data_IF_978426444755
#
_entry.id   IF_978426444755
#
_cell.length_a   1.000
_cell.length_b   1.000
_cell.length_c   1.000
_cell.angle_alpha   90.00
_cell.angle_beta   90.00
_cell.angle_gamma   90.00
#
_symmetry.space_group_name_H-M   'P 1'
#
loop_
_entity.id
_entity.type
_entity.pdbx_description
1 polymer ?
#
# COMPACT_ATOMS: atom_id res chain seq x y z
N UNK A 1 -37.48 21.20 -48.09
CA UNK A 1 -36.04 21.25 -48.42
C UNK A 1 -35.68 21.98 -47.46
N UNK A 2 -36.32 23.46 -46.98
CA UNK A 2 -35.51 24.48 -46.43
C UNK A 2 -35.05 24.26 -44.89
N UNK A 3 -36.21 23.05 -44.33
CA UNK A 3 -35.90 22.75 -42.77
C UNK A 3 -34.39 22.27 -42.88
N UNK A 4 -33.71 21.18 -43.67
CA UNK A 4 -31.81 20.88 -43.80
C UNK A 4 -31.58 21.88 -44.11
N UNK A 5 -31.03 22.91 -43.97
CA UNK A 5 -30.34 24.03 -44.30
C UNK A 5 -30.04 24.19 -43.11
N UNK A 6 -31.05 24.84 -42.13
CA UNK A 6 -31.01 25.50 -41.04
C UNK A 6 -30.25 24.79 -39.83
N UNK A 7 -30.38 22.95 -39.97
CA UNK A 7 -29.79 22.07 -39.22
C UNK A 7 -27.77 21.63 -39.24
N UNK A 8 -27.21 22.29 -40.81
CA UNK A 8 -26.60 22.08 -41.21
C UNK A 8 -25.98 23.62 -40.87
N UNK A 9 -26.08 24.48 -40.34
CA UNK A 9 -25.39 25.80 -39.96
C UNK A 9 -25.19 26.02 -38.40
N UNK A 10 -25.51 24.99 -37.43
CA UNK A 10 -25.30 24.81 -36.26
C UNK A 10 -24.21 23.91 -35.69
N UNK A 11 -23.93 23.20 -36.41
CA UNK A 11 -22.84 22.74 -35.92
C UNK A 11 -21.57 22.79 -36.17
N UNK A 12 -21.11 24.25 -37.13
CA UNK A 12 -19.65 24.69 -37.13
C UNK A 12 -19.34 25.53 -36.70
N UNK A 13 -19.60 25.84 -35.12
CA UNK A 13 -19.51 27.03 -34.21
C UNK A 13 -18.78 26.57 -32.88
N UNK A 14 -18.61 25.26 -32.60
CA UNK A 14 -18.08 24.52 -31.36
C UNK A 14 -16.57 24.13 -31.48
N UNK A 15 -16.15 24.32 -32.71
CA UNK A 15 -14.27 24.08 -32.98
C UNK A 15 -13.78 24.73 -32.58
N UNK A 16 -13.79 25.82 -31.81
CA UNK A 16 -12.44 26.78 -31.76
C UNK A 16 -12.58 27.23 -30.17
N UNK A 17 -12.23 26.77 -29.33
CA UNK A 17 -12.03 27.17 -27.50
C UNK A 17 -11.29 25.90 -26.80
N UNK A 18 -10.08 25.82 -26.50
CA UNK A 18 -9.44 25.20 -25.74
C UNK A 18 -8.14 25.00 -26.21
N UNK A 19 -7.34 25.55 -26.26
CA UNK A 19 -5.68 25.56 -26.18
C UNK A 19 -5.47 25.88 -24.71
N UNK A 20 -5.73 25.57 -23.57
CA UNK A 20 -4.96 26.18 -22.35
C UNK A 20 -4.50 24.84 -21.62
N UNK A 21 -3.35 24.78 -21.51
CA UNK A 21 -3.04 23.56 -20.74
C UNK A 21 -3.00 23.70 -19.60
N UNK A 22 -3.20 22.87 -18.86
CA UNK A 22 -3.13 22.44 -17.52
C UNK A 22 -2.56 21.07 -17.22
N UNK A 23 -1.04 21.45 -16.96
CA UNK A 23 -0.19 20.71 -16.39
C UNK A 23 -0.65 19.53 -15.03
N UNK A 24 -1.65 19.20 -14.91
CA UNK A 24 -2.13 18.66 -13.65
C UNK A 24 -2.54 17.31 -13.60
N UNK A 25 -2.17 16.72 -14.82
CA UNK A 25 -2.29 15.06 -14.66
C UNK A 25 -1.72 14.05 -14.78
N UNK A 26 -0.13 14.76 -14.21
CA UNK A 26 0.99 13.43 -14.13
C UNK A 26 0.83 12.39 -12.45
N UNK A 27 0.49 14.07 -11.74
CA UNK A 27 0.63 13.84 -10.34
C UNK A 27 -0.21 13.03 -10.31
N UNK A 28 -1.46 13.00 -10.32
CA UNK A 28 -2.84 11.76 -9.80
C UNK A 28 -2.85 10.41 -10.77
N UNK A 29 -2.23 10.44 -11.78
CA UNK A 29 -1.65 9.22 -12.33
C UNK A 29 -0.97 8.19 -11.72
N UNK A 30 0.08 8.81 -11.06
CA UNK A 30 0.82 8.13 -10.65
C UNK A 30 0.64 7.53 -9.00
N UNK A 31 -0.30 8.35 -8.35
CA UNK A 31 -0.58 7.77 -7.10
C UNK A 31 -2.16 6.70 -7.41
N UNK A 32 -2.63 6.89 -8.45
CA UNK A 32 -3.49 5.92 -8.64
C UNK A 32 -3.14 4.49 -9.49
N UNK A 33 -2.12 4.66 -10.02
CA UNK A 33 -1.05 3.55 -10.26
C UNK A 33 -0.41 2.60 -8.94
N UNK A 34 -0.01 3.53 -8.21
CA UNK A 34 0.67 2.99 -6.87
C UNK A 34 -0.05 2.37 -6.48
N UNK A 35 -1.45 3.15 -5.81
CA UNK A 35 -2.71 2.87 -4.77
C UNK A 35 -3.15 1.26 -5.83
N UNK A 36 -3.55 1.29 -7.27
CA UNK A 36 -3.86 0.31 -7.81
C UNK A 36 -2.57 -1.15 -7.92
N UNK A 37 -2.08 -0.54 -7.84
CA UNK A 37 -0.41 -2.09 -8.02
C UNK A 37 -0.51 -2.66 -6.45
N UNK A 38 -0.44 -1.62 -5.33
CA UNK A 38 -0.85 -2.14 -4.00
C UNK A 38 -1.99 -3.01 -4.09
N UNK A 39 -3.25 -3.06 -4.27
CA UNK A 39 -3.92 -3.52 -4.15
C UNK A 39 -3.88 -4.74 -4.50
N UNK A 40 -2.76 -5.17 -5.90
CA UNK A 40 -3.08 -6.89 -5.93
C UNK A 40 -2.36 -7.59 -5.31
N UNK A 41 -1.12 -7.28 -4.36
CA UNK A 41 -0.76 -8.28 -2.77
C UNK A 41 -1.17 -7.98 -2.01
N UNK A 42 -1.27 -6.48 -1.35
CA UNK A 42 -1.67 -5.96 0.00
C UNK A 42 -3.43 -6.52 0.04
N UNK A 43 -3.39 -6.67 1.32
CA UNK A 43 -4.93 -6.84 1.97
C UNK A 43 -4.91 -5.57 3.26
N UNK A 44 -5.22 -4.36 2.88
CA UNK A 44 -5.78 -3.27 4.40
C UNK A 44 -6.57 -4.00 5.15
N UNK A 45 -6.11 -3.84 6.20
CA UNK A 45 -6.35 -4.07 7.79
C UNK A 45 -6.47 -3.00 8.56
N UNK A 46 -7.69 -2.90 9.42
CA UNK A 46 -7.96 -1.79 10.34
C UNK A 46 -7.28 -2.08 11.34
N UNK A 47 -7.15 -1.12 12.38
CA UNK A 47 -6.61 -0.95 13.85
C UNK A 47 -7.27 -2.29 14.55
N UNK A 48 -8.70 -2.82 14.38
CA UNK A 48 -9.47 -3.42 14.84
C UNK A 48 -8.85 -5.06 14.50
N UNK A 49 -8.71 -4.77 13.27
CA UNK A 49 -8.62 -6.33 12.65
C UNK A 49 -6.97 -6.39 12.82
N UNK A 50 -6.01 -5.70 13.11
CA UNK A 50 -5.02 -6.18 13.86
C UNK A 50 -4.53 -6.06 15.27
N UNK A 51 -5.64 -5.47 15.83
CA UNK A 51 -5.79 -6.55 16.92
C UNK A 51 -6.88 -7.94 17.31
N UNK A 52 -7.64 -7.94 16.29
CA UNK A 52 -8.03 -9.24 16.20
C UNK A 52 -6.96 -10.29 15.50
N UNK A 53 -6.13 -10.03 14.75
CA UNK A 53 -4.67 -11.40 14.50
C UNK A 53 -4.28 -11.46 16.00
N UNK A 54 -3.70 -10.21 16.62
CA UNK A 54 -3.15 -10.77 17.83
C UNK A 54 -4.08 -11.20 18.40
N UNK A 55 -5.47 -11.21 19.21
CA UNK A 55 -6.10 -11.81 19.55
C UNK A 55 -6.40 -13.73 19.32
N UNK A 56 -6.36 -13.67 18.22
CA UNK A 56 -6.56 -14.88 17.41
C UNK A 56 -5.65 -15.52 17.60
N UNK A 57 -4.08 -15.52 17.92
CA UNK A 57 -3.31 -16.24 18.15
C UNK A 57 -2.51 -16.33 16.49
N UNK A 58 -2.74 -15.57 15.91
CA UNK A 58 -2.31 -15.37 14.04
C UNK A 58 -0.92 -15.64 13.98
N UNK A 59 -0.25 -16.49 13.48
CA UNK A 59 1.58 -16.46 12.90
C UNK A 59 1.56 -16.12 11.22
N UNK A 60 2.36 -15.10 11.41
CA UNK A 60 2.34 -14.28 10.01
C UNK A 60 3.22 -13.33 9.86
N UNK A 61 3.49 -12.13 8.84
CA UNK A 61 3.60 -11.09 8.83
C UNK A 61 2.53 -9.65 8.51
N UNK A 62 2.41 -8.83 8.31
CA UNK A 62 1.97 -7.58 8.26
C UNK A 62 2.81 -6.65 7.98
N UNK A 63 2.53 -6.21 6.78
CA UNK A 63 3.56 -4.95 6.85
C UNK A 63 2.49 -3.72 7.11
N UNK A 64 3.57 -2.58 7.68
CA UNK A 64 3.08 -1.67 8.39
C UNK A 64 3.49 -0.34 7.29
N UNK A 65 3.05 0.81 6.66
CA UNK A 65 3.37 1.66 5.49
C UNK A 65 2.06 2.54 5.49
N UNK A 66 2.38 3.51 4.68
CA UNK A 66 1.79 4.23 3.58
C UNK A 66 1.93 4.78 2.31
N UNK A 67 0.79 5.15 1.75
CA UNK A 67 1.60 5.82 0.42
C UNK A 67 1.81 6.87 0.30
N UNK A 68 1.66 7.84 1.72
CA UNK A 68 2.54 9.14 1.10
C UNK A 68 3.48 9.00 1.79
N UNK A 69 4.23 7.96 1.79
CA UNK A 69 5.94 7.60 2.49
C UNK A 69 6.69 7.50 1.53
N UNK A 70 7.70 8.34 0.91
CA UNK A 70 8.41 7.48 -0.19
C UNK A 70 9.07 6.75 -0.20
N UNK A 71 9.95 6.18 1.02
CA UNK A 71 10.54 4.81 1.50
C UNK A 71 9.24 4.20 1.39
N UNK A 72 8.34 4.39 1.83
CA UNK A 72 7.18 2.88 1.88
C UNK A 72 7.21 2.58 0.18
N UNK A 73 7.19 3.53 -1.04
CA UNK A 73 6.98 3.66 -2.27
C UNK A 73 8.04 2.92 -2.20
N UNK A 74 9.06 2.86 -1.92
CA UNK A 74 10.53 2.57 -2.72
C UNK A 74 10.64 1.23 -1.88
N UNK A 75 10.06 0.51 -0.92
CA UNK A 75 9.97 -0.72 -0.42
C UNK A 75 8.80 -1.54 -1.19
N UNK A 76 7.93 -1.06 -1.38
CA UNK A 76 6.98 -2.53 -1.79
C UNK A 76 7.53 -2.99 -3.19
N UNK A 77 7.99 -2.67 -4.38
CA UNK A 77 8.21 -3.07 -5.06
C UNK A 77 9.22 -4.33 -5.13
N UNK A 78 10.00 -4.15 -3.78
CA UNK A 78 11.00 -4.84 -3.22
C UNK A 78 10.36 -6.20 -2.35
N UNK A 79 9.76 -5.50 -1.61
CA UNK A 79 8.12 -6.69 -0.94
C UNK A 79 7.93 -7.30 -1.76
N UNK A 80 6.94 -6.85 -2.61
CA UNK A 80 6.68 -7.63 -3.56
C UNK A 80 6.75 -8.72 -4.72
N UNK A 81 7.99 -8.43 -5.01
CA UNK A 81 9.27 -9.40 -5.42
C UNK A 81 9.59 -10.67 -4.37
N UNK A 82 9.82 -10.36 -3.41
CA UNK A 82 10.20 -11.02 -2.34
C UNK A 82 8.77 -12.32 -1.61
N UNK A 83 7.35 -11.40 -1.65
CA UNK A 83 6.55 -12.34 -1.81
C UNK A 83 5.98 -13.19 -2.58
N UNK A 84 6.39 -12.68 -4.18
CA UNK A 84 5.75 -13.62 -4.92
C UNK A 84 7.10 -15.08 -5.01
N UNK A 85 8.02 -14.26 -4.79
CA UNK A 85 9.00 -16.09 -4.68
C UNK A 85 8.28 -16.93 -3.91
N UNK A 86 8.23 -16.57 -2.60
CA UNK A 86 7.82 -17.34 -1.40
C UNK A 86 6.32 -17.73 -1.43
N UNK A 87 5.22 -17.13 -1.92
CA UNK A 87 3.96 -17.56 -2.35
C UNK A 87 3.34 -16.72 -2.86
N UNK A 88 2.98 -16.65 -3.80
CA UNK A 88 2.92 -16.16 -5.48
C UNK A 88 1.56 -16.05 -5.44
N UNK A 89 0.72 -16.66 -4.73
CA UNK A 89 -0.76 -15.92 -5.11
C UNK A 89 -1.22 -15.52 -3.65
N UNK A 90 -0.49 -15.11 -2.20
CA UNK A 90 -1.45 -14.89 -1.15
C UNK A 90 -0.91 -13.67 -1.02
N UNK A 91 -1.89 -12.77 -0.54
CA UNK A 91 -1.94 -11.42 0.00
C UNK A 91 -1.49 -10.87 1.37
N UNK A 92 -0.57 -10.50 1.58
CA UNK A 92 0.23 -9.77 2.50
C UNK A 92 -0.84 -8.86 3.23
N UNK A 93 -1.04 -9.05 4.59
CA UNK A 93 -1.86 -7.96 5.36
C UNK A 93 -1.14 -6.73 5.47
N UNK A 94 -1.46 -5.70 5.06
CA UNK A 94 -1.18 -4.65 4.97
C UNK A 94 -2.35 -3.44 6.12
N UNK A 95 -1.35 -2.92 7.30
CA UNK A 95 -1.87 -1.62 8.16
C UNK A 95 -1.54 -0.47 7.29
N UNK A 96 -2.32 0.11 6.80
CA UNK A 96 -1.98 1.55 5.96
C UNK A 96 -2.52 2.69 7.41
N UNK A 97 -1.14 3.69 7.88
CA UNK A 97 -1.10 4.26 8.59
C UNK A 97 -2.06 5.77 8.51
N UNK A 98 -1.86 6.29 6.79
CA UNK A 98 -2.89 6.92 6.52
C UNK A 98 -4.56 7.21 6.67
N UNK A 99 -4.43 5.69 6.52
CA UNK A 99 -5.94 5.27 6.99
C UNK A 99 -6.68 5.17 8.32
N UNK A 100 -5.72 4.38 8.84
CA UNK A 100 -5.87 4.41 10.48
C UNK A 100 -6.07 5.67 11.08
N UNK A 101 -4.77 6.56 10.64
CA UNK A 101 -5.06 7.94 11.27
C UNK A 101 -6.08 9.03 10.81
N UNK A 102 -6.48 8.30 10.33
CA UNK A 102 -7.83 9.08 9.32
C UNK A 102 -8.98 8.71 10.14
N UNK A 103 -8.94 7.46 10.79
CA UNK A 103 -10.26 7.14 11.48
C UNK A 103 -10.09 6.85 13.06
N UNK A 104 -8.97 6.91 13.41
CA UNK A 104 -8.71 7.23 14.93
C UNK A 104 -6.73 7.58 15.63
N UNK A 105 -6.66 8.81 15.14
CA UNK A 105 -4.91 9.00 15.56
C UNK A 105 -4.32 7.92 16.75
N UNK A 106 -5.54 8.43 17.77
CA UNK A 106 -4.52 8.02 19.03
C UNK A 106 -4.57 6.28 19.31
N UNK A 107 -5.81 5.84 18.45
CA UNK A 107 -5.93 4.17 18.49
C UNK A 107 -4.36 3.42 17.64
N UNK A 108 -4.47 4.08 16.64
CA UNK A 108 -3.22 4.02 15.64
C UNK A 108 -1.90 3.94 16.70
N UNK A 109 -1.97 5.14 17.06
CA UNK A 109 -0.45 5.30 17.72
C UNK A 109 -0.10 4.60 18.94
N UNK A 110 -1.69 4.29 19.63
CA UNK A 110 -1.60 3.33 20.66
C UNK A 110 -0.93 2.10 20.49
N UNK A 111 -1.39 1.35 19.33
CA UNK A 111 -1.30 0.22 18.66
C UNK A 111 -0.32 0.01 18.62
N UNK A 112 1.26 1.17 17.46
CA UNK A 112 2.07 1.20 17.16
C UNK A 112 2.66 1.28 18.24
N UNK A 113 3.16 2.09 19.71
CA UNK A 113 3.70 1.71 20.52
C UNK A 113 3.59 0.77 21.27
N UNK A 114 2.37 0.14 21.60
CA UNK A 114 2.48 -1.40 22.31
C UNK A 114 3.06 -2.36 21.14
N UNK A 115 3.41 -2.13 19.78
CA UNK A 115 4.35 -3.25 19.15
C UNK A 115 5.92 -2.68 18.74
N UNK A 116 6.39 -1.63 19.86
CA UNK A 116 7.51 -0.58 19.70
C UNK A 116 7.78 -0.43 17.81
N UNK A 117 6.95 0.03 17.59
CA UNK A 117 6.53 0.10 15.59
C UNK A 117 6.97 1.99 16.09
N UNK A 118 8.15 2.56 15.66
CA UNK A 118 8.29 4.02 15.96
C UNK A 118 8.65 4.77 14.05
N UNK A 119 8.65 3.68 13.15
CA UNK A 119 8.49 4.26 11.69
C UNK A 119 8.15 3.59 10.55
N UNK A 120 7.84 4.18 9.44
CA UNK A 120 7.63 3.61 7.92
C UNK A 120 8.16 3.38 7.24
N UNK A 121 8.61 2.67 6.73
CA UNK A 121 7.99 1.12 6.38
C UNK A 121 8.19 0.25 7.19
N UNK A 122 7.72 -0.73 7.67
CA UNK A 122 8.29 -1.74 8.98
C UNK A 122 7.37 -2.85 8.53
N UNK A 123 8.34 -4.21 8.55
CA UNK A 123 7.89 -5.56 8.69
C UNK A 123 7.74 -5.85 10.11
N UNK A 124 6.36 -6.58 10.42
CA UNK A 124 5.89 -7.17 11.39
C UNK A 124 5.74 -8.93 11.63
N UNK A 125 6.56 -9.44 12.39
CA UNK A 125 5.78 -11.09 12.20
C UNK A 125 5.39 -11.32 13.55
N UNK A 126 4.28 -11.56 13.88
CA UNK A 126 3.56 -12.07 14.58
C UNK A 126 3.96 -13.55 14.73
N UNK A 127 3.85 -14.03 15.99
CA UNK A 127 4.45 -15.83 16.28
C UNK A 127 3.06 -16.09 17.32
N UNK A 128 2.39 -16.84 17.11
CA UNK A 128 0.93 -16.52 18.59
C UNK A 128 0.37 -15.54 18.95
N UNK A 129 0.32 -14.48 17.82
CA UNK A 129 -0.60 -13.50 18.01
C UNK A 129 0.26 -12.10 19.01
N UNK A 130 1.46 -12.21 19.12
CA UNK A 130 3.10 -11.76 19.58
C UNK A 130 3.55 -10.95 18.74
N UNK A 131 3.96 -9.95 18.85
CA UNK A 131 5.17 -9.83 18.02
C UNK A 131 6.43 -9.99 18.33
N UNK A 132 6.61 -11.13 17.15
CA UNK A 132 7.95 -11.47 17.69
C UNK A 132 8.98 -11.13 17.22
N UNK A 133 9.19 -10.18 16.07
CA UNK A 133 10.37 -9.29 15.55
C UNK A 133 9.51 -8.51 14.49
N UNK A 134 10.63 -7.61 14.27
CA UNK A 134 10.20 -6.23 13.22
C UNK A 134 10.81 -6.39 12.11
N UNK A 135 11.30 -5.50 11.94
CA UNK A 135 12.02 -5.25 10.44
C UNK A 135 11.90 -3.75 9.69
N UNK A 136 12.53 -2.85 10.32
CA UNK A 136 12.41 -1.28 9.92
C UNK A 136 13.24 -1.78 8.39
N UNK A 137 12.28 -1.48 7.43
CA UNK A 137 12.98 -1.78 5.89
C UNK A 137 13.20 -1.02 5.67
N UNK A 138 14.33 -1.25 4.78
CA UNK A 138 15.19 -0.65 4.13
C UNK A 138 15.46 -0.97 2.48
N UNK A 139 16.08 -0.28 1.94
CA UNK A 139 16.02 -0.77 0.38
C UNK A 139 17.40 -1.78 -0.42
N UNK A 140 17.44 -2.60 0.69
CA UNK A 140 18.68 -3.96 0.70
C UNK A 140 17.66 -4.80 0.55
N UNK A 141 17.02 -5.74 -0.59
CA UNK A 141 16.46 -6.59 -0.71
C UNK A 141 17.10 -7.99 -0.42
N UNK A 142 18.25 -8.41 0.44
CA UNK A 142 18.94 -9.23 1.10
C UNK A 142 18.90 -9.40 1.77
N UNK A 143 18.11 -8.25 2.92
CA UNK A 143 18.37 -7.69 4.57
C UNK A 143 16.83 -8.07 4.92
N UNK A 144 15.82 -8.11 3.69
CA UNK A 144 14.25 -8.18 3.89
C UNK A 144 14.47 -9.94 3.87
N UNK A 145 14.58 -10.81 2.99
CA UNK A 145 14.49 -11.93 2.50
C UNK A 145 15.38 -12.91 3.67
N UNK A 146 16.67 -11.98 4.19
CA UNK A 146 17.42 -13.14 5.09
C UNK A 146 16.67 -12.72 6.39
N UNK A 147 16.01 -11.50 6.55
CA UNK A 147 14.83 -11.54 8.36
C UNK A 147 13.90 -12.22 7.84
N UNK A 148 13.23 -12.32 7.14
CA UNK A 148 11.80 -13.09 6.58
C UNK A 148 12.56 -14.62 6.83
N UNK A 149 13.57 -15.06 6.52
CA UNK A 149 13.98 -16.76 6.68
C UNK A 149 14.04 -16.68 8.14
N UNK A 150 14.97 -15.70 8.34
CA UNK A 150 15.29 -16.20 9.95
C UNK A 150 14.52 -16.46 11.26
N UNK A 151 13.08 -14.94 11.12
CA UNK A 151 11.70 -15.29 11.49
C UNK A 151 10.70 -16.49 11.31
N UNK A 152 11.16 -16.89 10.28
CA UNK A 152 9.64 -17.97 9.84
C UNK A 152 10.43 -18.91 10.30
N UNK A 153 11.57 -19.30 10.10
CA UNK A 153 12.15 -20.69 10.32
C UNK A 153 13.00 -20.97 9.04
N UNK A 154 12.41 -20.71 8.06
CA UNK A 154 12.61 -20.80 6.58
C UNK A 154 14.73 -20.97 6.82
N UNK A 155 15.47 -22.12 6.60
CA UNK A 155 16.55 -22.05 6.11
C UNK A 155 17.19 -21.66 5.11
N UNK A 156 18.07 -20.40 4.81
CA UNK A 156 18.44 -20.01 3.37
C UNK A 156 19.67 -21.08 3.13
N UNK A 157 18.96 -22.30 2.01
CA UNK A 157 20.23 -22.89 1.68
C UNK A 157 20.90 -22.20 0.58
#
# INVERSE_FOLDING_TARGET
MKKILVLLTLITIVLTLGACGDNKKETEEKTNQTEKESASFLTTISTKDFKQKMADKTTGFVYVGRPTCEDCQAFQPILKKELTKRQPNQKLAYYNTDKASEKSRDDMITLLEKMDIDSVPTMVYLKDGKVASTYAATDEPAKLTNWMNKVSGEVSE
#
